data_IF_286583470584
#
_entry.id   IF_286583470584
#
_cell.length_a   1.000
_cell.length_b   1.000
_cell.length_c   1.000
_cell.angle_alpha   90.00
_cell.angle_beta   90.00
_cell.angle_gamma   90.00
#
_symmetry.space_group_name_H-M   'P 1'
#
loop_
_entity.id
_entity.type
_entity.pdbx_description
1 polymer ?
#
# COMPACT_ATOMS: atom_id res chain seq x y z
N UNK A 1 -17.59 -11.60 -18.78
CA UNK A 1 -17.71 -10.63 -17.55
C UNK A 1 -16.50 -11.27 -16.11
N UNK A 2 -15.41 -10.36 -16.18
CA UNK A 2 -14.22 -10.88 -15.33
C UNK A 2 -15.04 -11.26 -13.73
N UNK A 3 -14.85 -11.66 -12.76
CA UNK A 3 -14.88 -11.70 -11.15
C UNK A 3 -14.72 -10.94 -10.63
N UNK A 4 -15.23 -9.92 -9.74
CA UNK A 4 -14.28 -9.10 -9.02
C UNK A 4 -13.01 -9.94 -8.00
N UNK A 5 -13.10 -11.35 -8.19
CA UNK A 5 -12.22 -12.12 -7.12
C UNK A 5 -10.99 -12.18 -8.24
N UNK A 6 -11.24 -12.50 -9.66
CA UNK A 6 -10.26 -12.75 -10.42
C UNK A 6 -9.44 -11.11 -10.48
N UNK A 7 -10.23 -9.55 -11.08
CA UNK A 7 -9.35 -8.48 -10.39
C UNK A 7 -8.56 -8.20 -9.30
N UNK A 8 -9.59 -8.69 -8.37
CA UNK A 8 -8.30 -8.58 -6.77
C UNK A 8 -7.00 -9.75 -7.17
N UNK A 9 -7.15 -10.92 -7.56
CA UNK A 9 -6.00 -11.74 -8.06
C UNK A 9 -5.02 -10.97 -9.04
N UNK A 10 -5.36 -10.48 -9.85
CA UNK A 10 -4.65 -9.55 -10.82
C UNK A 10 -4.09 -8.18 -9.84
N UNK A 11 -4.46 -7.72 -9.09
CA UNK A 11 -3.73 -6.49 -8.32
C UNK A 11 -2.77 -7.59 -7.21
N UNK A 12 -2.84 -8.35 -6.86
CA UNK A 12 -2.18 -9.07 -6.15
C UNK A 12 -1.13 -10.00 -6.97
N UNK A 13 -1.10 -10.25 -8.35
CA UNK A 13 -0.22 -10.27 -8.77
C UNK A 13 0.87 -9.28 -9.16
N UNK A 14 0.17 -8.12 -9.78
CA UNK A 14 0.72 -6.80 -10.05
C UNK A 14 1.97 -6.17 -9.03
N UNK A 15 0.98 -5.85 -7.73
CA UNK A 15 1.74 -6.38 -6.22
C UNK A 15 2.62 -7.02 -5.97
N UNK A 16 3.09 -8.29 -6.35
CA UNK A 16 4.07 -9.07 -6.50
C UNK A 16 5.08 -8.29 -6.88
N UNK A 17 4.95 -8.58 -8.32
CA UNK A 17 6.06 -8.04 -9.48
C UNK A 17 6.30 -6.68 -9.18
N UNK A 18 6.02 -5.74 -8.52
CA UNK A 18 6.00 -4.42 -8.39
C UNK A 18 7.38 -4.41 -6.95
N UNK A 19 6.83 -4.94 -5.88
CA UNK A 19 7.56 -5.23 -4.85
C UNK A 19 9.24 -5.83 -4.96
N UNK A 20 9.13 -6.66 -6.07
CA UNK A 20 10.38 -7.69 -6.29
C UNK A 20 11.11 -6.87 -7.42
N UNK A 21 10.61 -5.79 -7.92
CA UNK A 21 11.12 -4.86 -9.11
C UNK A 21 11.82 -3.95 -8.27
N UNK A 22 11.04 -3.48 -6.60
CA UNK A 22 11.60 -1.78 -5.88
C UNK A 22 12.94 -2.59 -5.47
N UNK A 23 12.71 -4.18 -4.59
CA UNK A 23 13.93 -4.38 -4.16
C UNK A 23 15.09 -4.84 -4.97
N UNK A 24 14.86 -5.05 -6.47
CA UNK A 24 15.77 -4.97 -7.18
C UNK A 24 16.52 -3.76 -7.40
N UNK A 25 15.83 -3.24 -7.35
CA UNK A 25 16.18 -1.36 -7.91
C UNK A 25 16.98 -1.38 -6.57
N UNK A 26 16.73 -1.33 -5.26
CA UNK A 26 17.02 -1.11 -4.24
C UNK A 26 18.79 -1.37 -4.04
N UNK A 27 19.08 -3.13 -4.35
CA UNK A 27 19.85 -3.73 -4.60
C UNK A 27 21.08 -3.20 -5.40
N UNK A 28 20.52 -3.15 -6.39
CA UNK A 28 21.27 -2.30 -7.85
C UNK A 28 21.81 -0.60 -7.32
N UNK A 29 21.38 -0.46 -6.36
CA UNK A 29 21.74 1.06 -5.96
C UNK A 29 21.10 2.23 -6.58
N UNK A 30 19.78 2.09 -6.69
CA UNK A 30 19.24 2.90 -7.54
C UNK A 30 18.37 4.07 -6.11
N UNK A 31 18.13 5.24 -6.49
CA UNK A 31 17.51 5.97 -5.11
C UNK A 31 16.15 5.17 -5.32
N UNK A 32 15.53 5.07 -4.06
CA UNK A 32 14.05 4.68 -3.66
C UNK A 32 13.37 5.71 -3.94
N UNK A 33 13.68 7.18 -3.45
CA UNK A 33 13.00 7.93 -3.53
C UNK A 33 12.37 8.72 -5.35
N UNK A 34 13.46 8.76 -5.71
CA UNK A 34 13.42 9.13 -7.06
C UNK A 34 12.32 8.10 -7.77
N UNK A 35 12.71 6.79 -7.54
CA UNK A 35 12.33 5.71 -8.22
C UNK A 35 10.77 5.75 -7.99
N UNK A 36 10.35 6.24 -6.63
CA UNK A 36 8.39 6.43 -5.90
C UNK A 36 8.07 7.70 -7.04
N UNK A 37 9.25 8.70 -7.00
CA UNK A 37 8.80 9.84 -7.94
C UNK A 37 8.06 9.56 -9.20
N UNK A 38 8.86 8.92 -10.02
CA UNK A 38 8.67 8.27 -11.25
C UNK A 38 7.41 7.42 -11.14
N UNK A 39 7.57 6.39 -10.49
CA UNK A 39 6.36 5.14 -10.31
C UNK A 39 5.07 6.49 -9.92
N UNK A 40 5.01 7.37 -9.34
CA UNK A 40 3.92 8.25 -9.17
C UNK A 40 3.72 9.22 -10.64
N UNK A 41 4.73 9.76 -11.17
CA UNK A 41 4.30 9.89 -12.21
C UNK A 41 3.63 9.24 -13.61
N UNK A 42 4.11 8.03 -13.43
CA UNK A 42 3.19 6.80 -14.38
C UNK A 42 1.86 7.02 -14.27
N UNK A 43 1.70 6.58 -12.79
CA UNK A 43 0.40 6.47 -12.12
C UNK A 43 -0.81 7.66 -12.49
N UNK A 44 0.02 9.09 -12.61
CA UNK A 44 -1.07 10.01 -12.58
C UNK A 44 -1.41 10.10 -14.54
N UNK A 45 -0.15 9.21 -15.19
CA UNK A 45 -0.23 9.16 -16.67
C UNK A 45 -1.59 8.14 -16.87
N UNK A 46 -1.67 6.90 -16.19
CA UNK A 46 -2.49 5.86 -16.05
C UNK A 46 -4.10 6.28 -15.74
N UNK A 47 -3.81 7.40 -14.88
CA UNK A 47 -5.40 7.63 -14.07
C UNK A 47 -6.13 8.84 -15.19
N UNK A 48 -4.94 9.45 -15.85
CA UNK A 48 -5.37 10.37 -16.59
C UNK A 48 -6.17 10.02 -17.82
N UNK A 49 -5.53 8.83 -18.28
CA UNK A 49 -5.69 8.19 -19.65
C UNK A 49 -6.65 7.32 -19.19
N UNK A 50 -7.23 6.91 -17.89
CA UNK A 50 -8.83 6.18 -17.66
C UNK A 50 -9.36 7.14 -17.62
N UNK A 51 -9.20 8.24 -16.97
CA UNK A 51 -10.42 8.83 -16.62
C UNK A 51 -10.90 10.05 -17.85
N UNK A 52 -9.98 9.98 -18.55
CA UNK A 52 -10.45 10.42 -20.23
C UNK A 52 -11.29 9.65 -20.73
N UNK A 53 -10.81 8.39 -21.17
CA UNK A 53 -11.68 7.15 -21.58
C UNK A 53 -12.78 6.84 -21.14
N UNK A 54 -13.35 7.27 -19.63
CA UNK A 54 -14.59 6.77 -18.98
C UNK A 54 -15.22 8.12 -19.59
N UNK A 55 -14.67 9.66 -19.40
CA UNK A 55 -15.73 10.45 -19.84
C UNK A 55 -15.03 11.41 -20.25
N UNK A 56 -14.70 11.80 -22.28
CA UNK A 56 -13.88 12.66 -22.79
C UNK A 56 -14.69 13.95 -22.80
N UNK A 57 -16.57 14.21 -22.35
CA UNK A 57 -16.67 15.21 -22.41
C UNK A 57 -16.46 15.66 -21.58
N UNK A 58 -16.14 15.34 -20.22
CA UNK A 58 -16.36 16.35 -18.84
C UNK A 58 -15.16 16.46 -18.24
N UNK A 59 -13.98 16.86 -19.52
CA UNK A 59 -12.61 17.08 -18.87
C UNK A 59 -13.30 18.89 -18.08
N UNK A 60 -13.84 19.54 -19.29
CA UNK A 60 -13.86 20.39 -19.00
C UNK A 60 -15.27 21.46 -17.55
N UNK A 61 -16.19 19.82 -17.14
CA UNK A 61 -17.07 20.25 -16.57
C UNK A 61 -16.21 19.85 -15.31
N UNK A 62 -15.46 19.04 -14.53
CA UNK A 62 -14.20 18.67 -13.68
C UNK A 62 -14.14 19.61 -12.87
N UNK A 63 -13.51 20.80 -13.54
CA UNK A 63 -12.76 22.01 -13.15
C UNK A 63 -13.55 22.87 -12.20
N UNK A 64 -14.60 23.22 -12.76
CA UNK A 64 -15.42 24.04 -11.78
C UNK A 64 -16.60 23.34 -10.43
N UNK A 65 -16.40 22.42 -10.53
CA UNK A 65 -17.19 21.72 -8.96
C UNK A 65 -16.73 21.04 -8.34
N UNK A 66 -15.52 20.25 -8.89
CA UNK A 66 -14.58 19.79 -7.77
C UNK A 66 -13.60 20.54 -6.91
N UNK A 67 -12.93 21.61 -8.00
CA UNK A 67 -12.14 22.49 -7.26
C UNK A 67 -12.99 23.49 -6.43
N UNK A 68 -13.87 23.82 -6.56
CA UNK A 68 -14.84 24.37 -5.05
C UNK A 68 -15.38 23.83 -4.17
N UNK A 69 -15.38 22.37 -4.26
CA UNK A 69 -15.67 21.44 -3.12
C UNK A 69 -14.77 21.32 -2.09
N UNK A 70 -14.74 22.15 -0.95
CA UNK A 70 -14.08 22.11 0.00
C UNK A 70 -13.52 20.52 0.63
N UNK A 71 -14.83 19.61 0.87
CA UNK A 71 -14.80 18.57 1.64
C UNK A 71 -14.04 17.68 0.69
N UNK A 72 -14.30 17.76 -0.59
CA UNK A 72 -13.55 17.10 -1.50
C UNK A 72 -12.19 17.18 -1.63
N UNK A 73 -11.67 18.27 -1.26
CA UNK A 73 -10.32 18.94 -1.61
C UNK A 73 -9.52 18.83 -0.21
N UNK A 74 -10.22 18.64 1.32
CA UNK A 74 -9.60 18.70 2.11
C UNK A 74 -9.52 16.94 2.42
N UNK A 75 -10.75 16.03 2.04
CA UNK A 75 -9.78 14.84 1.82
C UNK A 75 -9.53 14.44 0.75
N UNK A 76 -8.98 14.55 -0.49
CA UNK A 76 -7.78 14.50 -1.34
C UNK A 76 -6.36 15.21 -0.41
N UNK A 77 -6.36 15.70 0.27
CA UNK A 77 -5.22 16.21 0.74
C UNK A 77 -5.03 15.56 1.77
N UNK A 78 -5.88 15.39 2.88
CA UNK A 78 -5.82 14.21 3.92
C UNK A 78 -5.03 12.89 3.28
N UNK A 79 -5.84 11.92 2.25
CA UNK A 79 -5.60 11.13 1.30
C UNK A 79 -3.89 11.45 1.00
N UNK A 80 -3.52 12.30 0.69
CA UNK A 80 -2.18 12.50 -0.25
C UNK A 80 -0.92 12.73 1.06
N UNK A 81 -1.31 13.36 1.73
CA UNK A 81 -0.80 13.61 2.99
C UNK A 81 -0.10 11.70 3.51
N UNK A 82 -1.01 11.52 3.79
CA UNK A 82 -1.67 9.99 4.28
C UNK A 82 -0.67 8.70 3.72
N UNK A 83 -0.66 8.89 2.34
CA UNK A 83 0.19 8.20 1.43
C UNK A 83 1.20 8.87 1.53
N UNK A 84 1.75 9.58 1.19
CA UNK A 84 3.38 10.45 1.45
C UNK A 84 3.96 9.83 2.64
N UNK A 85 3.33 10.10 3.92
CA UNK A 85 3.61 8.90 5.27
C UNK A 85 3.76 7.69 4.85
N UNK A 86 3.05 6.92 4.25
CA UNK A 86 3.12 5.31 3.70
C UNK A 86 4.45 5.25 3.16
N UNK A 87 4.54 6.09 1.74
CA UNK A 87 5.11 5.76 0.98
C UNK A 87 7.04 5.93 1.59
N UNK A 88 6.99 7.48 2.35
CA UNK A 88 7.98 7.83 2.91
C UNK A 88 8.35 6.82 4.29
N UNK A 89 7.88 6.73 5.02
CA UNK A 89 8.37 6.04 6.01
C UNK A 89 8.07 4.13 5.54
N UNK A 90 7.06 3.53 4.86
CA UNK A 90 7.09 2.55 5.00
C UNK A 90 8.13 1.72 4.02
N UNK A 91 8.07 2.44 2.28
CA UNK A 91 8.65 2.39 1.61
C UNK A 91 10.35 2.78 1.36
N UNK A 92 10.27 4.07 2.27
CA UNK A 92 11.41 4.38 1.79
C UNK A 92 12.73 4.33 2.97
N UNK A 93 12.13 3.81 4.11
CA UNK A 93 12.82 3.82 5.58
C UNK A 93 12.74 2.62 5.75
N UNK A 94 11.58 1.50 5.62
CA UNK A 94 11.40 0.61 6.49
C UNK A 94 11.08 -0.86 5.49
N UNK A 95 10.96 -0.86 4.06
CA UNK A 95 10.72 -1.74 3.37
C UNK A 95 12.22 -2.00 3.02
N UNK A 96 13.45 -0.91 2.24
CA UNK A 96 14.21 -1.57 2.07
C UNK A 96 15.34 -2.01 3.14
N UNK A 97 15.56 -2.21 4.46
CA UNK A 97 15.70 -2.73 5.38
C UNK A 97 15.32 -4.19 5.87
N UNK A 98 14.11 -4.59 5.35
CA UNK A 98 14.05 -5.83 5.05
C UNK A 98 14.46 -6.83 4.40
N UNK A 99 15.17 -7.98 4.71
CA UNK A 99 16.06 -8.95 4.14
C UNK A 99 14.87 -9.87 2.53
N UNK A 100 13.75 -9.45 3.30
CA UNK A 100 12.93 -10.21 2.49
C UNK A 100 11.75 -9.62 2.09
N UNK A 101 11.07 -8.77 0.80
CA UNK A 101 10.11 -7.56 1.01
C UNK A 101 9.05 -8.51 1.20
N UNK A 102 8.72 -9.84 1.20
CA UNK A 102 7.71 -10.32 1.83
C UNK A 102 7.40 -10.34 3.26
N UNK A 103 8.21 -10.27 3.63
CA UNK A 103 7.99 -9.91 5.51
C UNK A 103 7.26 -8.57 5.72
N UNK A 104 7.98 -7.66 5.14
CA UNK A 104 7.77 -6.28 5.14
C UNK A 104 6.03 -6.36 4.50
N UNK A 105 5.63 -6.76 3.27
CA UNK A 105 4.27 -7.17 2.83
C UNK A 105 3.40 -7.69 4.36
N UNK A 106 3.76 -8.81 5.19
CA UNK A 106 2.96 -9.76 5.64
C UNK A 106 2.89 -8.45 6.97
N UNK A 107 3.69 -7.53 7.33
CA UNK A 107 3.41 -6.96 8.11
C UNK A 107 2.61 -5.68 8.33
N UNK A 108 2.38 -5.15 6.47
CA UNK A 108 1.85 -4.03 5.76
C UNK A 108 0.36 -4.87 6.06
N UNK A 109 0.15 -5.85 6.05
CA UNK A 109 -1.33 -6.81 6.14
C UNK A 109 -1.65 -6.59 7.07
N UNK A 110 -1.19 -5.82 8.27
CA UNK A 110 -1.57 -5.73 9.60
C UNK A 110 -3.25 -4.20 9.52
N UNK A 111 -2.41 -3.39 8.00
CA UNK A 111 -3.58 -2.61 7.77
C UNK A 111 -5.08 -3.25 7.52
N UNK A 112 -4.99 -4.68 6.76
CA UNK A 112 -6.40 -5.48 6.74
C UNK A 112 -7.32 -5.32 7.91
N UNK A 113 -6.13 -5.84 8.99
CA UNK A 113 -6.84 -5.65 10.60
C UNK A 113 -7.15 -4.39 11.02
N UNK A 114 -6.43 -3.34 11.15
CA UNK A 114 -7.14 -1.51 10.97
C UNK A 114 -8.62 -1.70 10.41
N UNK A 115 -8.26 -1.79 8.78
CA UNK A 115 -9.50 -1.47 8.13
C UNK A 115 -10.63 -2.22 8.18
N UNK A 116 -10.35 -3.36 8.49
CA UNK A 116 -11.96 -4.36 8.86
C UNK A 116 -12.67 -3.89 10.66
N UNK A 117 -11.72 -3.73 11.47
CA UNK A 117 -12.06 -3.04 12.73
C UNK A 117 -12.57 -2.04 12.79
N UNK A 118 -12.11 -1.12 11.61
CA UNK A 118 -12.35 0.53 11.87
C UNK A 118 -13.49 0.50 10.45
N UNK A 119 -13.88 -0.30 9.61
CA UNK A 119 -14.89 -0.14 8.86
C UNK A 119 -15.92 -0.97 9.74
N UNK A 120 -16.04 -1.89 10.73
CA UNK A 120 -16.91 -2.24 11.68
C UNK A 120 -17.81 -1.15 12.08
N UNK A 121 -16.78 -0.45 12.84
CA UNK A 121 -17.53 0.58 13.83
C UNK A 121 -17.92 1.79 13.00
N UNK A 122 -17.25 2.35 11.78
CA UNK A 122 -17.82 3.44 11.18
C UNK A 122 -18.89 2.72 10.59
N UNK A 123 -19.06 1.79 9.69
CA UNK A 123 -20.26 1.67 8.63
C UNK A 123 -21.31 0.62 9.39
N UNK A 124 -21.06 -0.09 10.47
CA UNK A 124 -22.24 -0.95 11.34
C UNK A 124 -22.39 -2.15 10.77
N UNK A 125 -20.69 -2.88 10.23
CA UNK A 125 -21.23 -3.87 9.64
C UNK A 125 -20.72 -4.65 10.62
N UNK A 126 -21.39 -6.14 10.87
CA UNK A 126 -21.46 -7.11 12.00
C UNK A 126 -19.88 -7.50 11.45
N UNK A 127 -18.76 -8.15 12.60
CA UNK A 127 -17.71 -9.02 12.44
C UNK A 127 -18.46 -10.51 13.04
N UNK A 128 -18.38 -11.19 12.28
CA UNK A 128 -18.64 -12.54 12.48
C UNK A 128 -17.81 -13.44 13.18
N UNK A 129 -17.71 -14.41 14.06
CA UNK A 129 -16.24 -15.33 14.58
C UNK A 129 -15.57 -15.89 13.52
N UNK A 130 -15.85 -15.71 11.88
CA UNK A 130 -14.54 -16.34 11.05
C UNK A 130 -13.58 -15.24 10.73
N UNK A 131 -14.45 -13.78 11.15
CA UNK A 131 -13.71 -12.90 10.51
C UNK A 131 -12.91 -12.55 11.47
N UNK A 132 -13.53 -12.77 12.55
CA UNK A 132 -12.74 -12.57 13.66
C UNK A 132 -11.19 -13.12 14.31
N UNK A 133 -11.66 -14.79 13.89
CA UNK A 133 -10.49 -15.98 13.81
C UNK A 133 -9.21 -15.25 12.47
N UNK A 134 -9.88 -14.96 11.70
CA UNK A 134 -8.85 -14.46 10.45
C UNK A 134 -8.15 -13.44 10.76
N UNK A 135 -8.91 -12.34 11.64
CA UNK A 135 -7.80 -11.35 11.96
C UNK A 135 -6.75 -11.55 13.64
N UNK A 136 -6.96 -12.40 13.90
CA UNK A 136 -6.17 -12.96 15.19
C UNK A 136 -5.21 -13.80 14.41
N UNK A 137 -5.31 -14.88 13.42
CA UNK A 137 -4.28 -15.17 12.70
C UNK A 137 -3.20 -14.21 12.12
N UNK A 138 -3.88 -13.05 11.38
CA UNK A 138 -2.86 -11.87 10.52
C UNK A 138 -2.12 -11.50 11.52
N UNK A 139 -2.55 -11.67 12.55
CA UNK A 139 -1.79 -10.48 13.94
C UNK A 139 -0.72 -11.87 14.59
N UNK A 140 -0.85 -12.65 14.37
CA UNK A 140 -0.14 -14.01 15.01
C UNK A 140 0.94 -14.00 14.03
N UNK A 141 0.67 -14.01 13.04
CA UNK A 141 1.72 -14.21 11.25
C UNK A 141 2.19 -13.40 11.76
N UNK A 142 1.79 -11.78 11.84
CA UNK A 142 2.97 -10.71 11.36
C UNK A 142 3.25 -10.18 12.71
N UNK A 143 3.28 -10.50 13.43
CA UNK A 143 4.28 -10.67 15.20
C UNK A 143 5.45 -11.61 15.01
N UNK A 144 5.04 -13.37 14.60
CA UNK A 144 6.09 -13.69 14.36
C UNK A 144 7.04 -13.45 13.41
N UNK A 145 7.09 -12.92 12.07
CA UNK A 145 7.72 -12.30 11.38
C UNK A 145 8.60 -11.29 11.54
N UNK A 146 8.09 -10.13 12.73
CA UNK A 146 8.95 -9.43 12.77
C UNK A 146 9.52 -9.47 13.87
N UNK A 147 9.17 -10.56 14.67
CA UNK A 147 10.28 -10.82 15.76
C UNK A 147 11.35 -11.70 15.12
N UNK A 148 11.01 -12.73 14.28
CA UNK A 148 12.42 -12.94 13.21
C UNK A 148 13.05 -12.25 12.60
N UNK A 149 12.50 -11.43 12.12
CA UNK A 149 13.60 -10.37 11.50
C UNK A 149 14.43 -9.54 11.94
N UNK A 150 13.62 -9.26 13.38
CA UNK A 150 14.36 -8.40 14.34
C UNK A 150 15.69 -9.03 14.65
N UNK A 151 15.31 -10.27 15.32
CA UNK A 151 16.72 -11.27 15.83
C UNK A 151 17.57 -11.65 14.77
N UNK A 152 17.32 -11.88 14.09
CA UNK A 152 18.20 -11.90 12.59
C UNK A 152 18.99 -11.07 12.36
N UNK A 153 18.10 -9.36 12.17
CA UNK A 153 19.29 -8.58 12.20
C UNK A 153 20.28 -8.39 13.75
N UNK A 154 20.32 -8.56 14.36
CA UNK A 154 20.71 -8.23 15.49
C UNK A 154 21.69 -9.58 15.43
N UNK A 155 21.25 -10.50 14.90
CA UNK A 155 22.62 -11.35 15.47
C UNK A 155 23.87 -11.38 14.23
N UNK A 156 23.59 -10.50 12.59
CA UNK A 156 24.49 -10.38 11.84
C UNK A 156 25.48 -8.87 11.98
N UNK A 157 24.61 -8.30 13.23
CA UNK A 157 25.66 -6.80 13.78
C UNK A 157 26.60 -7.69 14.83
N UNK A 158 26.37 -8.59 15.46
CA UNK A 158 27.65 -9.26 16.23
C UNK A 158 28.48 -9.73 15.29
N UNK A 159 28.35 -10.49 14.69
CA UNK A 159 29.21 -10.99 13.84
C UNK A 159 30.26 -10.13 12.81
N UNK A 160 29.89 -8.90 12.66
CA UNK A 160 30.46 -8.11 12.00
C UNK A 160 31.46 -7.20 12.68
N UNK A 161 30.95 -7.11 13.71
CA UNK A 161 31.89 -6.03 14.87
C UNK A 161 32.97 -7.03 15.50
#
# INVERSE_FOLDING_TARGET
MTSYIQLAFLSVFSSIIYHLIMKRMDLDGYDSALFLIWLHVIMIGFLTLRYWNNDPKNFVVFNKKILTDYRFILLVVLGGFMSYITHYYGYGVAFLKFRNPGYFQAIMGLELVGITVFAALLFGSDLGIKEIIGILLILLGSVIITWTEQNSSTKLSIILS
#
